data_IF_617772342717
#
_entry.id   IF_617772342717
#
_cell.length_a   1.000
_cell.length_b   1.000
_cell.length_c   1.000
_cell.angle_alpha   90.00
_cell.angle_beta   90.00
_cell.angle_gamma   90.00
#
_symmetry.space_group_name_H-M   'P 1'
#
loop_
_entity.id
_entity.type
_entity.pdbx_description
1 polymer ?
#
# COMPACT_ATOMS: atom_id res chain seq x y z
N UNK A 1 6.70 25.52 3.76
CA UNK A 1 7.17 24.93 5.06
C UNK A 1 6.01 24.82 6.02
N UNK A 2 5.22 23.59 5.57
CA UNK A 2 4.30 23.27 6.36
C UNK A 2 4.92 21.75 6.86
N UNK A 3 4.44 21.79 7.85
CA UNK A 3 5.00 20.95 9.05
C UNK A 3 4.11 19.70 9.00
N UNK A 4 4.69 18.36 8.54
CA UNK A 4 3.69 16.94 8.43
C UNK A 4 4.19 16.42 9.89
N UNK A 5 2.97 15.61 10.75
CA UNK A 5 3.41 15.10 12.14
C UNK A 5 3.01 14.22 11.61
N UNK A 6 3.81 13.00 11.66
CA UNK A 6 3.62 11.46 11.47
C UNK A 6 3.29 11.39 13.01
N UNK A 7 2.42 10.83 12.78
CA UNK A 7 1.99 10.18 14.21
C UNK A 7 2.25 7.83 14.38
N UNK A 8 3.62 8.24 14.68
CA UNK A 8 3.75 6.75 14.40
C UNK A 8 2.53 5.70 15.66
N UNK A 9 2.05 4.80 15.34
CA UNK A 9 1.02 3.89 16.19
C UNK A 9 2.08 2.75 16.19
N UNK A 10 2.50 2.97 17.64
CA UNK A 10 3.64 1.93 18.04
C UNK A 10 2.64 0.53 18.52
N UNK A 11 2.70 -0.08 17.44
CA UNK A 11 1.22 -1.82 17.58
C UNK A 11 2.70 -2.40 18.25
N UNK A 12 2.62 -2.69 19.20
CA UNK A 12 3.74 -3.64 19.97
C UNK A 12 2.65 -5.20 20.35
N UNK A 13 2.89 -5.59 19.26
CA UNK A 13 3.37 -7.31 19.39
C UNK A 13 3.85 -8.01 20.27
N UNK A 14 2.75 -8.45 21.08
CA UNK A 14 3.37 -9.67 21.93
C UNK A 14 3.24 -10.54 21.40
N UNK A 15 4.49 -11.16 21.26
CA UNK A 15 5.03 -12.64 20.83
C UNK A 15 5.04 -13.09 22.04
N UNK A 16 4.11 -14.61 22.20
CA UNK A 16 3.78 -15.27 23.07
C UNK A 16 4.37 -16.73 22.61
N UNK A 17 5.91 -16.75 22.87
CA UNK A 17 6.45 -18.08 22.48
C UNK A 17 5.72 -19.47 23.57
N UNK A 18 4.93 -20.11 22.60
CA UNK A 18 4.70 -21.03 22.99
C UNK A 18 5.93 -22.26 22.86
N UNK A 19 6.79 -22.43 23.54
CA UNK A 19 7.50 -23.66 23.94
C UNK A 19 7.06 -25.35 24.22
N UNK A 20 6.75 -26.19 22.91
CA UNK A 20 6.43 -26.99 23.21
C UNK A 20 6.96 -28.25 22.19
N UNK A 21 8.39 -28.56 22.32
CA UNK A 21 9.00 -29.67 21.31
C UNK A 21 9.88 -30.29 22.38
N UNK A 22 9.71 -31.58 22.63
CA UNK A 22 10.12 -32.39 23.50
C UNK A 22 11.20 -33.47 22.61
N UNK A 23 12.49 -33.79 22.87
CA UNK A 23 12.98 -35.29 22.01
C UNK A 23 15.11 -34.72 22.47
N UNK A 24 15.44 -34.93 23.25
CA UNK A 24 16.65 -35.75 24.09
C UNK A 24 18.15 -35.73 22.77
N UNK A 25 18.70 -35.25 23.52
CA UNK A 25 20.45 -36.09 23.13
C UNK A 25 21.51 -35.24 24.07
N UNK A 26 22.52 -36.58 24.72
CA UNK A 26 23.09 -36.50 25.96
C UNK A 26 24.49 -35.45 24.84
N UNK A 27 25.20 -34.78 26.38
CA UNK A 27 26.69 -34.17 25.84
C UNK A 27 26.73 -33.57 26.48
N UNK A 28 27.30 -33.73 28.36
CA UNK A 28 28.03 -33.68 28.31
C UNK A 28 29.46 -32.39 28.53
N UNK A 29 29.71 -31.37 29.14
CA UNK A 29 31.19 -30.76 29.39
C UNK A 29 31.09 -29.57 30.52
N UNK A 30 31.35 -29.97 32.05
CA UNK A 30 32.41 -29.62 33.23
C UNK A 30 32.57 -27.83 32.28
N UNK A 31 31.91 -26.99 33.69
CA UNK A 31 32.40 -25.71 33.73
C UNK A 31 32.04 -25.00 35.75
N UNK A 32 32.88 -25.35 36.26
CA UNK A 32 33.07 -25.13 37.63
C UNK A 32 33.23 -23.25 37.42
N UNK A 33 32.16 -22.73 38.50
CA UNK A 33 32.47 -21.26 39.17
C UNK A 33 31.56 -21.14 40.16
N UNK A 34 31.55 -21.62 41.37
CA UNK A 34 30.41 -20.53 42.67
C UNK A 34 30.73 -19.18 42.78
N UNK A 35 29.75 -18.58 43.42
CA UNK A 35 29.69 -17.25 44.37
C UNK A 35 29.27 -16.00 43.68
N UNK A 36 28.14 -15.90 44.23
CA UNK A 36 27.61 -14.54 43.91
C UNK A 36 26.12 -13.72 44.31
N UNK A 37 26.34 -14.11 45.86
CA UNK A 37 25.19 -13.14 46.06
C UNK A 37 25.45 -11.71 46.06
N UNK A 38 24.64 -11.01 45.34
CA UNK A 38 24.16 -9.75 46.12
C UNK A 38 23.22 -9.14 45.79
N UNK A 39 22.53 -8.15 46.89
CA UNK A 39 21.65 -8.04 47.60
C UNK A 39 20.94 -6.98 47.26
N UNK A 40 20.02 -5.95 47.41
CA UNK A 40 19.46 -4.97 47.72
C UNK A 40 18.82 -4.44 46.44
N UNK A 41 17.39 -4.19 45.92
CA UNK A 41 16.47 -3.13 46.83
C UNK A 41 16.53 -2.04 45.62
N UNK A 42 15.19 -1.53 45.22
CA UNK A 42 14.54 -0.19 45.05
C UNK A 42 13.48 -1.14 43.86
N UNK A 43 12.29 -0.58 43.66
CA UNK A 43 11.28 0.18 44.17
C UNK A 43 9.78 -0.19 43.77
N UNK A 44 8.99 -0.71 44.74
CA UNK A 44 7.30 -0.74 43.97
C UNK A 44 6.90 0.70 43.99
N UNK A 45 6.92 0.69 42.50
CA UNK A 45 5.85 2.12 41.68
C UNK A 45 4.49 1.80 42.35
N UNK A 46 4.29 2.39 43.11
CA UNK A 46 2.46 2.65 43.36
C UNK A 46 1.69 3.17 41.78
N UNK A 47 1.01 2.31 40.99
CA UNK A 47 -0.05 3.19 40.30
C UNK A 47 -1.26 4.14 41.41
N UNK A 48 -1.69 5.13 40.51
CA UNK A 48 -2.37 6.14 41.00
C UNK A 48 -4.00 5.51 41.39
N UNK A 49 -4.37 5.63 42.30
CA UNK A 49 -5.97 5.79 42.64
C UNK A 49 -6.63 6.24 41.84
N UNK A 50 -7.39 5.59 40.86
CA UNK A 50 -8.35 6.92 39.48
C UNK A 50 -9.55 6.37 40.82
N UNK A 51 -9.89 7.78 41.19
CA UNK A 51 -11.06 8.46 41.80
C UNK A 51 -12.38 8.17 40.77
N UNK A 52 -13.15 6.72 40.88
CA UNK A 52 -14.47 7.17 40.44
C UNK A 52 -15.32 8.14 40.95
N UNK A 53 -15.44 9.08 41.03
CA UNK A 53 -16.45 10.20 41.05
C UNK A 53 -17.48 9.94 40.53
N UNK A 54 -18.82 9.68 41.14
CA UNK A 54 -19.94 10.19 40.21
C UNK A 54 -20.29 10.94 40.45
N UNK A 55 -21.03 11.91 39.56
CA UNK A 55 -22.13 13.25 39.89
C UNK A 55 -22.24 13.64 38.24
N UNK A 56 -23.89 13.14 37.96
CA UNK A 56 -24.99 13.55 38.23
C UNK A 56 -25.25 15.01 38.42
N UNK A 57 -26.26 15.21 37.18
CA UNK A 57 -26.96 16.36 36.69
C UNK A 57 -27.76 16.41 35.71
N UNK A 58 -28.65 15.47 34.69
CA UNK A 58 -30.23 16.35 35.01
C UNK A 58 -30.34 17.18 34.22
N UNK A 59 -30.82 17.34 33.35
CA UNK A 59 -31.95 17.95 32.60
C UNK A 59 -31.58 19.79 32.46
N UNK A 60 -32.25 20.07 30.79
CA UNK A 60 -32.96 21.49 30.83
C UNK A 60 -33.46 21.54 29.03
N UNK A 61 -34.55 21.38 29.04
CA UNK A 61 -35.88 21.35 28.14
C UNK A 61 -35.62 22.66 26.73
N UNK A 62 -35.66 21.86 25.55
CA UNK A 62 -36.71 22.52 24.75
C UNK A 62 -37.00 23.52 24.45
N UNK A 63 -37.87 23.52 23.09
CA UNK A 63 -38.69 25.03 22.36
C UNK A 63 -37.34 25.53 21.25
N UNK A 64 -37.33 25.64 20.14
CA UNK A 64 -38.66 25.96 19.39
C UNK A 64 -37.76 25.90 17.29
N UNK A 65 -38.30 25.62 17.03
CA UNK A 65 -39.59 26.34 16.11
C UNK A 65 -39.38 25.62 14.44
N UNK A 66 -41.13 25.18 14.33
CA UNK A 66 -41.24 24.51 13.08
C UNK A 66 -41.32 26.03 11.97
N UNK A 67 -40.41 25.81 11.11
CA UNK A 67 -41.19 26.70 9.61
C UNK A 67 -41.38 26.00 8.42
N UNK A 68 -42.38 26.03 8.23
CA UNK A 68 -43.43 25.79 7.14
C UNK A 68 -42.84 26.15 5.48
N UNK A 69 -43.32 25.59 4.39
CA UNK A 69 -43.37 25.98 3.31
C UNK A 69 -41.81 26.03 2.89
N UNK A 70 -41.52 25.26 1.50
CA UNK A 70 -40.77 25.42 0.47
C UNK A 70 -41.27 24.44 -0.54
N UNK A 71 -42.48 23.83 -1.30
CA UNK A 71 -42.75 23.18 -1.97
C UNK A 71 -42.75 24.06 -3.43
N UNK A 72 -41.26 24.17 -4.11
CA UNK A 72 -41.32 23.79 -5.62
C UNK A 72 -40.53 23.35 -6.47
N UNK A 73 -40.37 21.86 -6.95
CA UNK A 73 -39.92 21.56 -8.36
C UNK A 73 -39.22 20.25 -7.87
N UNK A 74 -40.32 19.39 -8.13
CA UNK A 74 -40.22 17.77 -9.12
C UNK A 74 -39.42 18.22 -10.44
N UNK A 75 -38.17 18.21 -10.54
CA UNK A 75 -37.39 18.29 -11.34
C UNK A 75 -36.67 16.71 -11.13
N UNK A 76 -37.10 15.69 -10.97
CA UNK A 76 -36.17 14.60 -10.85
C UNK A 76 -37.04 13.99 -12.40
N UNK A 77 -35.29 14.60 -12.94
CA UNK A 77 -35.09 14.38 -14.11
C UNK A 77 -33.73 14.54 -14.77
N UNK A 78 -33.11 13.10 -14.93
CA UNK A 78 -31.43 12.85 -15.35
C UNK A 78 -30.27 13.33 -14.72
N UNK A 79 -30.39 12.34 -13.19
CA UNK A 79 -29.23 11.77 -13.63
C UNK A 79 -29.02 10.57 -13.88
N UNK A 80 -28.79 10.50 -15.41
CA UNK A 80 -28.22 9.75 -16.01
C UNK A 80 -26.51 8.83 -15.05
N UNK A 81 -26.69 8.19 -14.18
CA UNK A 81 -25.71 7.39 -13.86
C UNK A 81 -24.91 7.31 -14.80
N UNK A 82 -24.12 8.03 -15.48
CA UNK A 82 -23.36 7.07 -16.22
C UNK A 82 -22.59 5.97 -15.17
N UNK A 83 -22.96 5.09 -15.38
CA UNK A 83 -22.45 3.44 -14.86
C UNK A 83 -21.27 3.50 -15.76
N UNK A 84 -20.23 4.24 -16.17
CA UNK A 84 -18.58 4.15 -15.94
C UNK A 84 -18.51 2.77 -15.14
N UNK A 85 -18.21 1.61 -15.96
CA UNK A 85 -17.61 0.51 -15.76
C UNK A 85 -16.74 0.47 -15.05
N UNK A 86 -16.66 0.74 -13.75
CA UNK A 86 -15.94 0.82 -13.02
C UNK A 86 -14.95 -1.11 -13.02
N UNK A 87 -13.35 -0.71 -13.41
CA UNK A 87 -12.67 -1.93 -13.45
C UNK A 87 -12.42 -2.35 -12.05
N UNK A 88 -12.62 -4.24 -12.53
CA UNK A 88 -12.17 -4.90 -11.66
C UNK A 88 -11.00 -4.62 -10.54
N UNK A 89 -11.10 -5.22 -9.47
CA UNK A 89 -9.50 -5.11 -8.57
C UNK A 89 -8.73 -5.75 -8.93
N UNK A 90 -7.76 -5.97 -9.32
CA UNK A 90 -6.30 -6.30 -9.90
C UNK A 90 -6.40 -8.03 -9.23
N UNK A 91 -6.48 -7.89 -8.07
CA UNK A 91 -6.96 -9.12 -7.39
C UNK A 91 -8.09 -10.20 -7.68
N UNK A 92 -8.58 -9.30 -7.99
CA UNK A 92 -10.51 -10.01 -8.12
C UNK A 92 -10.11 -10.58 -9.71
N UNK A 93 -9.21 -10.13 -10.24
CA UNK A 93 -8.95 -10.70 -11.80
C UNK A 93 -8.39 -11.89 -12.29
N UNK A 94 -7.98 -12.63 -11.17
CA UNK A 94 -6.57 -14.34 -11.11
C UNK A 94 -5.44 -14.21 -11.34
N UNK A 95 -5.21 -12.51 -10.91
CA UNK A 95 -3.63 -12.34 -11.49
C UNK A 95 -2.76 -13.54 -11.13
N UNK A 96 -1.63 -14.03 -12.30
CA UNK A 96 -0.77 -15.25 -11.94
C UNK A 96 0.46 -14.66 -11.40
N UNK A 97 0.83 -13.40 -12.03
CA UNK A 97 2.69 -12.85 -11.43
C UNK A 97 1.58 -10.73 -11.67
N UNK A 98 2.37 -10.57 -10.47
CA UNK A 98 1.99 -8.62 -10.44
C UNK A 98 3.41 -8.38 -10.32
N UNK A 99 4.40 -7.45 -11.28
CA UNK A 99 5.12 -6.89 -11.14
C UNK A 99 5.52 -5.59 -11.44
N UNK A 100 5.95 -4.11 -10.71
CA UNK A 100 5.93 -3.24 -10.80
C UNK A 100 7.45 -2.48 -9.70
N UNK A 101 8.26 -1.87 -10.92
CA UNK A 101 9.20 -1.17 -10.73
C UNK A 101 8.39 0.43 -10.61
N UNK A 102 8.92 0.96 -9.42
CA UNK A 102 8.87 2.55 -9.74
C UNK A 102 10.58 3.43 -9.68
N UNK A 103 10.56 3.81 -10.43
CA UNK A 103 11.80 4.78 -9.99
C UNK A 103 11.29 6.67 -10.17
N UNK A 104 11.43 6.91 -8.84
CA UNK A 104 11.02 8.45 -8.34
C UNK A 104 12.11 9.50 -8.93
N UNK A 105 11.96 10.76 -8.73
CA UNK A 105 12.43 11.72 -9.84
C UNK A 105 13.72 11.92 -8.93
N UNK A 106 14.42 11.46 -7.65
CA UNK A 106 15.13 11.66 -6.90
C UNK A 106 15.55 10.46 -7.17
N UNK A 107 15.94 9.91 -7.56
CA UNK A 107 16.77 8.40 -8.08
C UNK A 107 16.03 7.68 -7.27
N UNK A 108 15.34 7.12 -6.08
CA UNK A 108 14.88 6.06 -5.48
C UNK A 108 14.06 4.99 -6.33
N UNK A 109 14.12 4.01 -5.74
CA UNK A 109 13.61 3.04 -6.88
C UNK A 109 13.02 2.11 -5.77
N UNK A 110 11.51 1.94 -6.11
CA UNK A 110 10.26 1.05 -5.35
C UNK A 110 10.46 -0.62 -6.50
N UNK A 111 10.39 -1.53 -5.51
CA UNK A 111 10.04 -2.98 -6.61
C UNK A 111 8.94 -3.58 -6.08
N UNK A 112 7.77 -4.13 -6.59
CA UNK A 112 6.38 -4.45 -6.19
C UNK A 112 6.65 -5.97 -6.50
N UNK A 113 6.45 -7.06 -6.11
CA UNK A 113 6.22 -8.36 -6.93
C UNK A 113 4.92 -9.53 -5.94
N UNK A 114 4.09 -9.85 -6.48
CA UNK A 114 3.16 -10.51 -5.95
C UNK A 114 2.98 -12.06 -6.87
N UNK A 115 2.98 -13.23 -6.55
CA UNK A 115 2.99 -14.20 -7.18
C UNK A 115 1.84 -15.30 -5.93
N UNK A 116 0.28 -14.93 -6.54
CA UNK A 116 -0.21 -16.00 -5.66
C UNK A 116 -0.06 -17.48 -5.50
N UNK A 117 -0.75 -18.10 -4.26
CA UNK A 117 -0.27 -19.33 -4.59
C UNK A 117 -1.03 -20.33 -5.37
N UNK A 118 -0.61 -21.18 -6.09
CA UNK A 118 -0.89 -22.26 -6.73
C UNK A 118 -1.91 -23.31 -6.11
N UNK A 119 -1.90 -23.31 -4.90
CA UNK A 119 -2.64 -24.50 -4.09
C UNK A 119 -2.99 -23.65 -2.74
N UNK A 120 -3.45 -24.58 -1.91
CA UNK A 120 -4.47 -24.48 -0.65
C UNK A 120 -2.69 -24.41 0.28
N UNK A 121 -2.16 -25.45 0.11
CA UNK A 121 -1.25 -25.89 0.81
C UNK A 121 0.26 -24.98 0.91
N UNK A 122 0.17 -24.25 -0.39
CA UNK A 122 1.80 -22.97 -0.63
C UNK A 122 0.65 -21.74 -0.21
N UNK A 123 2.25 -20.75 0.20
CA UNK A 123 1.63 -19.15 0.11
C UNK A 123 1.99 -18.78 -0.55
N UNK A 124 1.56 -17.39 -1.23
CA UNK A 124 2.10 -16.53 -2.07
C UNK A 124 3.42 -16.15 -1.81
N UNK A 125 4.25 -15.88 -3.00
CA UNK A 125 5.47 -15.40 -3.04
C UNK A 125 4.96 -13.37 -3.34
N UNK A 126 5.62 -13.22 -2.31
CA UNK A 126 5.52 -11.57 -2.74
C UNK A 126 6.88 -10.75 -1.66
N UNK A 127 7.12 -9.62 -2.76
CA UNK A 127 8.20 -8.92 -2.22
C UNK A 127 8.30 -7.82 -2.15
N UNK A 128 7.78 -6.41 -1.55
CA UNK A 128 7.98 -5.10 -1.19
C UNK A 128 9.41 -4.44 -1.08
N UNK A 129 10.25 -3.96 -2.13
CA UNK A 129 11.39 -3.27 -1.54
C UNK A 129 11.60 -2.02 -1.83
N UNK A 130 12.32 -1.10 -1.03
CA UNK A 130 12.55 0.25 -1.53
C UNK A 130 13.67 0.59 -0.53
N UNK A 131 13.86 1.71 -0.58
CA UNK A 131 15.39 2.61 0.48
C UNK A 131 15.60 2.22 1.47
N UNK A 132 14.75 2.61 2.11
CA UNK A 132 14.49 1.69 4.01
C UNK A 132 13.55 0.86 4.45
N UNK A 133 12.63 -0.06 3.12
CA UNK A 133 12.04 -1.16 3.36
C UNK A 133 12.15 -1.91 2.30
N UNK A 134 12.18 -3.14 3.04
CA UNK A 134 12.30 -4.06 2.53
C UNK A 134 11.44 -5.41 3.13
N UNK A 135 10.34 -6.00 2.51
CA UNK A 135 9.27 -6.96 3.10
C UNK A 135 9.34 -8.03 2.51
N UNK A 136 9.31 -9.70 2.73
CA UNK A 136 9.04 -10.90 1.67
C UNK A 136 8.20 -11.49 2.66
N UNK A 137 7.61 -12.53 1.82
CA UNK A 137 7.25 -13.78 2.30
C UNK A 137 5.39 -13.50 3.12
N UNK A 138 4.91 -13.76 3.92
CA UNK A 138 3.89 -13.40 4.57
C UNK A 138 3.32 -12.14 4.51
N UNK A 139 4.10 -11.07 5.22
CA UNK A 139 4.24 -9.91 5.37
C UNK A 139 3.84 -9.28 4.06
N UNK A 140 5.15 -9.40 2.89
CA UNK A 140 4.83 -8.84 1.72
C UNK A 140 3.76 -8.84 1.21
N UNK A 141 3.25 -10.08 1.75
CA UNK A 141 2.10 -10.94 0.46
C UNK A 141 0.67 -9.97 1.07
N UNK A 142 0.63 -10.03 2.28
CA UNK A 142 -0.71 -9.27 3.09
C UNK A 142 -0.59 -7.91 3.21
N UNK A 143 0.68 -7.21 2.78
CA UNK A 143 0.44 -5.85 2.21
C UNK A 143 0.69 -5.76 0.73
N UNK A 144 0.88 -6.30 0.29
CA UNK A 144 0.65 -6.92 -1.49
C UNK A 144 -1.04 -6.85 -1.86
N UNK A 145 -1.26 -7.73 -1.03
CA UNK A 145 -2.74 -7.97 -1.59
C UNK A 145 -3.66 -7.08 -1.49
N UNK A 146 -3.60 -6.29 0.09
CA UNK A 146 -4.41 -4.62 0.34
C UNK A 146 -3.97 -3.95 -1.18
N UNK A 147 -2.97 -3.68 -1.43
CA UNK A 147 -2.28 -2.75 -2.89
C UNK A 147 -3.42 -3.45 -3.85
N UNK A 148 -3.45 -4.61 -4.08
CA UNK A 148 -3.85 -5.10 -5.56
C UNK A 148 -5.57 -5.17 -5.18
N UNK A 149 -6.35 -4.98 -3.85
CA UNK A 149 -7.35 -5.15 -3.98
C UNK A 149 -7.94 -3.70 -3.82
N UNK A 150 -7.20 -2.90 -3.94
CA UNK A 150 -7.62 -0.92 -4.11
C UNK A 150 -7.07 -0.58 -5.66
N UNK A 151 -5.98 -1.47 -6.65
CA UNK A 151 -5.12 -1.49 -7.66
C UNK A 151 -6.42 -1.88 -8.90
N UNK A 152 -7.29 -0.45 -9.59
CA UNK A 152 -8.10 -0.71 -10.82
C UNK A 152 -7.64 -0.89 -12.18
N UNK A 153 -6.93 -1.86 -12.45
CA UNK A 153 -6.53 -2.04 -14.03
C UNK A 153 -6.55 -3.12 -15.12
N UNK A 154 -6.96 -3.10 -15.88
CA UNK A 154 -7.32 -4.15 -17.19
C UNK A 154 -6.14 -3.95 -18.04
N UNK A 155 -6.40 -4.83 -18.42
CA UNK A 155 -5.13 -5.13 -20.21
C UNK A 155 -5.75 -4.25 -21.17
N UNK A 156 -6.38 -3.31 -21.26
CA UNK A 156 -6.74 -2.49 -22.25
C UNK A 156 -6.47 -0.93 -21.73
N UNK A 157 -5.99 -0.81 -20.10
CA UNK A 157 -6.23 0.80 -19.48
C UNK A 157 -5.00 1.00 -20.27
N UNK A 158 -4.79 2.44 -20.23
CA UNK A 158 -3.95 3.18 -20.93
C UNK A 158 -2.80 3.60 -20.14
N UNK A 159 -2.17 4.00 -20.38
CA UNK A 159 -0.71 4.30 -19.76
C UNK A 159 -0.59 5.52 -18.48
N UNK A 160 -1.58 6.65 -19.13
CA UNK A 160 -2.15 7.70 -17.84
C UNK A 160 -2.71 6.85 -17.03
N UNK A 161 -3.96 6.39 -17.12
CA UNK A 161 -4.76 5.63 -16.36
C UNK A 161 -3.90 4.77 -15.24
N UNK A 162 -3.05 4.25 -16.06
CA UNK A 162 -2.13 3.34 -14.97
C UNK A 162 -1.05 4.29 -14.17
N UNK A 163 -0.85 5.34 -14.83
CA UNK A 163 -0.06 5.79 -13.58
C UNK A 163 -0.59 6.75 -13.08
N UNK A 164 -1.89 7.14 -13.00
CA UNK A 164 -3.08 7.73 -11.52
C UNK A 164 -3.06 6.52 -10.89
N UNK A 165 -3.70 5.55 -11.18
CA UNK A 165 -3.80 4.48 -10.50
C UNK A 165 -2.35 3.73 -9.33
N UNK A 166 -1.11 3.68 -10.38
CA UNK A 166 0.03 3.58 -9.42
C UNK A 166 0.11 4.85 -7.85
N UNK A 167 -0.05 6.13 -8.73
CA UNK A 167 0.46 7.09 -7.78
C UNK A 167 -0.51 7.03 -6.29
N UNK A 168 -2.21 6.44 -6.41
CA UNK A 168 -3.17 6.30 -6.00
C UNK A 168 -2.76 5.50 -4.82
N UNK A 169 -2.87 4.33 -5.55
CA UNK A 169 -2.46 2.69 -4.60
C UNK A 169 -1.46 2.88 -3.78
N UNK A 170 -0.25 2.92 -4.33
CA UNK A 170 0.92 3.30 -3.55
C UNK A 170 1.29 4.18 -2.72
N UNK A 171 0.80 5.40 -2.80
CA UNK A 171 0.84 6.64 -1.82
C UNK A 171 2.06 7.78 -2.55
N UNK A 172 2.32 7.34 -4.04
CA UNK A 172 3.21 8.30 -4.47
C UNK A 172 2.66 9.29 -4.96
N UNK A 173 3.06 10.62 -5.29
CA UNK A 173 2.75 11.43 -5.78
C UNK A 173 3.32 11.17 -7.44
N UNK A 174 2.01 11.93 -7.83
CA UNK A 174 2.36 11.30 -10.02
C UNK A 174 3.67 12.07 -10.37
N UNK A 175 3.39 13.54 -10.04
CA UNK A 175 4.98 14.52 -10.07
C UNK A 175 6.18 14.01 -9.69
N UNK A 176 6.15 12.59 -8.50
CA UNK A 176 7.69 12.28 -8.25
C UNK A 176 7.72 11.28 -8.84
N UNK A 177 7.20 10.35 -9.82
CA UNK A 177 7.39 9.56 -10.56
C UNK A 177 7.93 9.83 -12.01
N UNK A 178 9.31 9.27 -11.78
CA UNK A 178 10.26 9.17 -13.15
C UNK A 178 9.91 8.67 -14.10
N UNK A 179 9.94 7.37 -13.80
CA UNK A 179 9.15 6.03 -14.84
C UNK A 179 8.62 5.06 -13.94
N UNK A 180 7.87 4.11 -14.76
CA UNK A 180 7.43 2.66 -14.17
C UNK A 180 7.75 1.47 -15.47
N UNK A 181 7.79 0.67 -14.81
CA UNK A 181 7.62 -0.61 -15.78
C UNK A 181 6.79 -1.88 -14.61
N UNK A 182 5.48 -2.18 -15.62
CA UNK A 182 4.74 -2.79 -14.69
C UNK A 182 4.10 -3.54 -15.91
N UNK A 183 4.32 -5.19 -15.06
CA UNK A 183 3.83 -6.69 -16.06
C UNK A 183 2.95 -7.17 -15.34
N UNK A 184 2.04 -7.34 -16.04
CA UNK A 184 0.57 -8.51 -15.33
C UNK A 184 0.13 -9.64 -16.42
N UNK A 185 0.38 -11.22 -15.54
CA UNK A 185 -0.01 -11.80 -15.88
C UNK A 185 -1.25 -12.27 -15.81
N UNK A 186 -2.26 -11.96 -16.75
CA UNK A 186 -3.62 -12.71 -16.95
C UNK A 186 -4.25 -13.35 -17.14
N UNK A 187 -4.94 -14.08 -16.68
CA UNK A 187 -4.98 -15.62 -16.96
C UNK A 187 -6.10 -15.83 -18.75
N UNK A 188 -6.23 -14.57 -18.65
CA UNK A 188 -7.26 -14.36 -19.98
C UNK A 188 -6.43 -14.29 -21.54
N UNK A 189 -5.25 -13.73 -21.14
CA UNK A 189 -4.54 -13.35 -21.80
C UNK A 189 -3.50 -14.31 -22.47
N UNK A 190 -3.16 -14.49 -23.87
CA UNK A 190 -1.72 -15.54 -24.01
C UNK A 190 -0.40 -14.99 -23.44
N UNK A 191 -0.16 -13.90 -22.78
CA UNK A 191 0.97 -13.61 -22.50
C UNK A 191 1.34 -12.53 -21.18
N UNK A 192 1.87 -12.12 -20.51
CA UNK A 192 1.74 -11.19 -19.55
C UNK A 192 1.66 -9.80 -20.54
N UNK A 193 1.05 -8.83 -19.35
CA UNK A 193 0.51 -7.53 -20.31
C UNK A 193 1.79 -6.40 -19.81
N UNK A 194 2.56 -5.79 -20.56
CA UNK A 194 3.62 -4.62 -20.44
C UNK A 194 3.64 -3.55 -20.79
N UNK A 195 3.48 -2.49 -19.39
CA UNK A 195 3.55 -1.35 -19.64
C UNK A 195 4.40 -0.43 -18.99
N UNK A 196 5.35 0.42 -20.09
CA UNK A 196 6.16 1.35 -19.46
C UNK A 196 6.02 3.12 -20.00
N UNK A 197 6.52 3.73 -18.84
CA UNK A 197 6.32 4.83 -18.73
C UNK A 197 7.81 5.48 -18.36
N UNK A 198 7.77 6.27 -19.06
CA UNK A 198 9.15 7.05 -18.63
C UNK A 198 9.18 8.72 -18.74
N UNK A 199 9.61 10.25 -17.95
CA UNK A 199 9.05 11.48 -18.25
C UNK A 199 10.22 12.01 -19.47
N UNK A 200 11.24 11.71 -19.25
CA UNK A 200 12.52 11.84 -20.53
C UNK A 200 11.80 11.15 -21.80
N UNK A 201 11.17 10.40 -22.23
CA UNK A 201 10.91 10.08 -23.70
C UNK A 201 9.42 11.15 -24.09
N UNK A 202 8.68 11.39 -22.83
CA UNK A 202 7.26 12.24 -22.96
C UNK A 202 7.84 13.88 -23.68
N UNK A 203 8.76 13.84 -22.96
CA UNK A 203 9.23 15.54 -23.41
C UNK A 203 10.41 15.35 -24.40
N UNK A 204 10.84 14.19 -24.73
CA UNK A 204 11.97 13.92 -26.11
C UNK A 204 11.13 13.50 -27.89
N UNK A 205 9.74 13.75 -27.64
CA UNK A 205 9.15 13.37 -29.06
C UNK A 205 9.10 15.10 -29.20
N UNK A 206 8.95 16.00 -29.15
CA UNK A 206 8.97 17.57 -30.08
C UNK A 206 9.84 17.99 -30.44
N UNK A 207 11.49 17.22 -30.33
CA UNK A 207 12.08 18.00 -30.86
C UNK A 207 13.13 17.39 -31.94
N UNK A 208 12.54 16.10 -32.46
CA UNK A 208 12.70 15.57 -34.34
C UNK A 208 11.68 15.89 -35.46
N UNK A 209 11.02 17.06 -35.13
CA UNK A 209 10.38 17.77 -36.70
C UNK A 209 10.91 18.01 -37.37
N UNK A 210 12.39 18.18 -37.08
CA UNK A 210 12.93 19.81 -37.84
C UNK A 210 14.09 19.29 -38.81
N UNK A 211 14.51 18.04 -39.15
CA UNK A 211 15.79 17.84 -39.92
C UNK A 211 14.77 17.24 -41.32
N UNK A 212 14.60 17.56 -41.87
CA UNK A 212 14.42 17.29 -43.50
C UNK A 212 14.15 18.70 -44.29
N UNK A 213 15.54 19.18 -44.26
CA UNK A 213 14.81 20.55 -45.50
C UNK A 213 16.45 20.72 -45.86
N UNK A 214 16.87 19.69 -46.29
CA UNK A 214 18.13 20.53 -47.01
C UNK A 214 17.63 19.02 -48.99
N UNK A 215 17.11 20.21 -49.55
CA UNK A 215 17.51 20.95 -51.00
C UNK A 215 18.81 20.38 -51.32
N UNK A 216 18.60 19.61 -52.10
CA UNK A 216 19.85 19.11 -53.51
C UNK A 216 19.02 18.90 -55.01
N UNK A 217 18.62 19.89 -55.18
CA UNK A 217 18.71 20.34 -56.87
C UNK A 217 19.65 20.15 -57.34
N UNK A 218 20.16 19.19 -58.36
CA UNK A 218 20.65 19.38 -59.72
C UNK A 218 20.78 18.14 -59.96
N UNK A 219 20.69 17.56 -61.32
CA UNK A 219 20.92 16.61 -62.55
C UNK A 219 20.07 16.51 -64.04
#
# INVERSE_FOLDING_TARGET
MKKFTISITTTAAVLALAACGNGADEGNNTGNNPAGENNQNEEVNEEPDVNLAEDNEENNEETDDLNADNDNGMNTDNEEMNEEEETEAVLDQDVQDFNLDVTLVDDTEWNFSYTPAENEDEQPDAAISGDDLDLEGEEGAEEMEAYLSDFNIDAASDEQEILSEIADTFDFSEEDISSYDLTIDFPEQDNAVEWSWDEEEENGAENNAEMNNDTENNG
#
